data_IF_081453578557
#
_entry.id   IF_081453578557
#
_cell.length_a   1.000
_cell.length_b   1.000
_cell.length_c   1.000
_cell.angle_alpha   90.00
_cell.angle_beta   90.00
_cell.angle_gamma   90.00
#
_symmetry.space_group_name_H-M   'P 1'
#
loop_
_entity.id
_entity.type
_entity.pdbx_description
1 polymer ?
#
# COMPACT_ATOMS: atom_id res chain seq x y z
N UNK A 1 -13.06 20.41 -44.94
CA UNK A 1 -12.99 18.55 -44.48
C UNK A 1 -11.81 19.07 -42.92
N UNK A 2 -12.69 19.43 -41.97
CA UNK A 2 -12.09 18.74 -40.56
C UNK A 2 -11.26 17.69 -40.08
N UNK A 3 -10.22 17.91 -40.27
CA UNK A 3 -9.42 16.99 -39.57
C UNK A 3 -9.58 16.45 -37.97
N UNK A 4 -10.10 15.83 -37.55
CA UNK A 4 -10.66 14.87 -36.37
C UNK A 4 -9.03 15.08 -35.97
N UNK A 5 -8.18 15.53 -35.00
CA UNK A 5 -6.72 15.34 -34.37
C UNK A 5 -7.10 14.15 -33.32
N UNK A 6 -6.76 12.66 -33.44
CA UNK A 6 -6.72 12.04 -32.95
C UNK A 6 -5.93 12.17 -31.78
N UNK A 7 -6.54 12.64 -30.84
CA UNK A 7 -5.01 12.65 -28.96
C UNK A 7 -5.13 11.34 -28.99
N UNK A 8 -3.59 11.27 -29.75
CA UNK A 8 -2.89 9.73 -29.13
C UNK A 8 -2.32 9.95 -28.00
N UNK A 9 -3.00 9.77 -27.19
CA UNK A 9 -2.52 9.16 -25.35
C UNK A 9 -0.69 8.74 -25.88
N UNK A 10 0.48 9.51 -25.22
CA UNK A 10 1.89 9.39 -24.95
C UNK A 10 1.48 8.25 -23.95
N UNK A 11 1.98 6.41 -24.94
CA UNK A 11 1.99 5.76 -23.99
C UNK A 11 3.65 5.79 -22.96
N UNK A 12 4.24 6.29 -23.70
CA UNK A 12 5.45 6.61 -22.70
C UNK A 12 5.12 7.88 -21.54
N UNK A 13 4.69 8.73 -21.61
CA UNK A 13 4.15 9.96 -20.61
C UNK A 13 2.53 8.95 -19.61
N UNK A 14 1.93 8.02 -20.33
CA UNK A 14 1.27 7.15 -19.66
C UNK A 14 2.05 6.11 -18.44
N UNK A 15 2.90 5.61 -19.19
CA UNK A 15 3.84 4.62 -18.31
C UNK A 15 4.67 5.34 -16.94
N UNK A 16 4.69 6.59 -17.08
CA UNK A 16 5.34 7.22 -16.22
C UNK A 16 4.81 8.00 -15.53
N UNK A 17 3.55 8.02 -15.69
CA UNK A 17 2.12 8.37 -14.70
C UNK A 17 1.88 7.02 -14.15
N UNK A 18 2.05 5.62 -13.84
CA UNK A 18 2.15 4.85 -13.73
C UNK A 18 3.09 4.37 -12.43
N UNK A 19 4.49 4.64 -12.79
CA UNK A 19 5.86 5.01 -12.20
C UNK A 19 5.65 5.77 -11.15
N UNK A 20 4.94 6.54 -11.56
CA UNK A 20 4.77 7.94 -10.18
C UNK A 20 3.64 7.45 -9.20
N UNK A 21 2.50 6.58 -9.75
CA UNK A 21 1.34 6.44 -8.98
C UNK A 21 1.68 4.81 -8.03
N UNK A 22 2.79 4.62 -8.21
CA UNK A 22 3.54 3.33 -7.31
C UNK A 22 4.20 4.10 -6.36
N UNK A 23 5.10 5.11 -6.75
CA UNK A 23 5.69 5.59 -5.75
C UNK A 23 4.93 6.52 -4.72
N UNK A 24 4.33 7.06 -4.93
CA UNK A 24 3.07 7.50 -4.01
C UNK A 24 2.15 6.93 -3.25
N UNK A 25 2.02 5.47 -3.81
CA UNK A 25 1.07 4.62 -3.23
C UNK A 25 1.89 3.84 -2.03
N UNK A 26 3.27 2.92 -2.44
CA UNK A 26 4.33 3.05 -1.92
C UNK A 26 4.45 3.86 -0.01
N UNK A 27 4.56 5.18 -0.70
CA UNK A 27 4.44 6.15 0.62
C UNK A 27 3.44 6.20 1.00
N UNK A 28 2.34 6.25 1.18
CA UNK A 28 1.07 6.24 1.42
C UNK A 28 1.06 4.58 2.54
N UNK A 29 1.52 3.81 2.07
CA UNK A 29 1.73 2.71 2.74
C UNK A 29 2.53 2.53 4.27
N UNK A 30 3.56 3.28 3.78
CA UNK A 30 4.07 4.04 4.89
C UNK A 30 3.67 4.74 6.16
N UNK A 31 2.82 5.84 5.74
CA UNK A 31 1.72 6.50 6.36
C UNK A 31 1.08 5.94 7.00
N UNK A 32 0.58 4.91 6.72
CA UNK A 32 -0.08 3.73 7.37
C UNK A 32 0.18 2.82 8.42
N UNK A 33 1.42 2.39 8.03
CA UNK A 33 2.63 1.64 9.40
C UNK A 33 2.44 2.55 10.28
N UNK A 34 3.19 3.87 10.09
CA UNK A 34 3.22 5.04 11.01
C UNK A 34 1.66 5.39 11.75
N UNK A 35 1.08 5.59 11.06
CA UNK A 35 -0.38 5.72 11.82
C UNK A 35 -1.04 4.41 12.80
N UNK A 36 -0.64 3.21 12.61
CA UNK A 36 -0.98 2.03 13.00
C UNK A 36 -0.10 1.76 14.28
N UNK A 37 1.31 2.38 14.16
CA UNK A 37 2.34 2.59 15.39
C UNK A 37 1.57 3.16 16.41
N UNK A 38 1.33 4.38 15.77
CA UNK A 38 0.31 5.54 16.86
C UNK A 38 -0.81 5.43 17.55
N UNK A 39 -1.75 4.83 17.07
CA UNK A 39 -2.77 3.58 17.28
C UNK A 39 -2.82 2.74 18.44
N UNK A 40 -1.61 1.99 18.09
CA UNK A 40 -1.04 0.62 18.99
C UNK A 40 -0.35 1.52 20.08
N UNK A 41 0.21 2.51 20.01
CA UNK A 41 0.64 3.21 21.42
C UNK A 41 -0.46 3.57 22.23
N UNK A 42 -1.27 4.28 21.62
CA UNK A 42 -2.72 4.85 22.83
C UNK A 42 -3.75 3.51 22.74
N UNK A 43 -3.63 2.56 22.06
CA UNK A 43 -4.43 1.46 22.95
C UNK A 43 -3.87 1.03 23.50
N UNK A 44 -2.24 0.85 24.17
CA UNK A 44 -1.72 0.32 25.06
C UNK A 44 -2.06 1.23 26.30
N UNK A 45 -2.02 2.12 26.09
CA UNK A 45 -1.65 3.18 27.24
C UNK A 45 -3.34 2.78 27.81
N UNK A 46 -4.66 3.09 26.68
CA UNK A 46 -5.89 2.59 27.01
C UNK A 46 -6.09 1.54 28.38
N UNK A 47 -5.55 0.19 27.69
CA UNK A 47 -5.63 -0.95 27.75
C UNK A 47 -5.27 -1.14 29.42
N UNK A 48 -4.11 -0.61 29.91
CA UNK A 48 -4.23 -0.33 31.33
C UNK A 48 -5.20 0.42 32.01
N UNK A 49 -5.40 1.09 31.65
CA UNK A 49 -7.00 2.30 31.99
C UNK A 49 -8.73 1.32 32.48
N UNK A 50 -8.77 0.33 31.27
CA UNK A 50 -9.65 -0.48 30.88
C UNK A 50 -10.56 -1.44 32.34
N UNK A 51 -10.26 -0.33 33.55
CA UNK A 51 -11.27 -0.90 34.92
C UNK A 51 -12.50 0.44 34.51
N UNK A 52 -13.80 -1.14 34.40
CA UNK A 52 -14.63 -0.40 34.50
C UNK A 52 -15.68 0.69 34.52
N UNK A 53 -15.12 1.78 33.56
CA UNK A 53 -15.32 2.84 32.74
C UNK A 53 -16.20 2.91 31.54
N UNK A 54 -17.65 3.19 32.01
CA UNK A 54 -17.90 2.52 30.50
C UNK A 54 -17.58 3.90 29.24
N UNK A 55 -16.70 4.71 29.79
CA UNK A 55 -16.54 5.86 28.60
C UNK A 55 -15.00 4.92 27.79
N UNK A 56 -13.91 4.53 28.84
CA UNK A 56 -12.90 4.08 28.46
C UNK A 56 -12.80 2.49 27.48
N UNK A 57 -13.95 2.33 27.88
CA UNK A 57 -14.36 1.00 26.85
C UNK A 57 -15.12 1.41 25.42
N UNK A 58 -15.69 3.00 25.30
CA UNK A 58 -15.96 3.51 24.06
C UNK A 58 -14.54 3.77 23.46
N UNK A 59 -13.75 4.72 24.15
CA UNK A 59 -12.90 5.19 23.17
C UNK A 59 -11.69 4.06 22.68
N UNK A 60 -11.51 3.16 23.87
CA UNK A 60 -10.72 1.45 23.27
C UNK A 60 -11.39 1.04 22.19
N UNK A 61 -12.64 1.08 21.62
CA UNK A 61 -13.51 0.36 20.96
C UNK A 61 -12.62 1.20 19.66
N UNK A 62 -13.28 2.69 19.45
CA UNK A 62 -13.00 3.72 18.84
C UNK A 62 -11.52 3.64 17.72
N UNK A 63 -10.83 3.38 19.10
CA UNK A 63 -9.42 3.09 18.46
C UNK A 63 -9.27 1.64 17.77
N UNK A 64 -9.88 0.60 18.09
CA UNK A 64 -9.60 -0.32 17.37
C UNK A 64 -10.40 -0.51 16.16
N UNK A 65 -11.58 0.56 15.95
CA UNK A 65 -12.16 0.33 14.66
C UNK A 65 -11.33 1.70 13.84
N UNK A 66 -10.83 2.10 14.50
CA UNK A 66 -9.50 3.03 13.75
C UNK A 66 -8.09 2.15 13.22
N UNK A 67 -8.23 1.62 14.00
CA UNK A 67 -6.83 0.97 13.46
C UNK A 67 -7.23 -0.37 12.23
N UNK A 68 -8.62 -1.00 12.63
CA UNK A 68 -9.07 -1.70 11.14
C UNK A 68 -9.08 -1.02 10.16
N UNK A 69 -9.46 0.29 9.95
CA UNK A 69 -9.52 1.08 8.85
C UNK A 69 -8.45 1.36 8.15
N UNK A 70 -6.99 1.47 9.16
CA UNK A 70 -5.92 1.53 8.60
C UNK A 70 -5.19 0.52 8.50
N UNK A 71 -5.29 -0.45 8.51
CA UNK A 71 -5.37 -1.88 8.00
C UNK A 71 -5.60 -2.28 6.73
N UNK A 72 -6.61 -2.35 6.80
CA UNK A 72 -7.75 -1.95 5.00
C UNK A 72 -7.41 -1.00 4.48
N UNK A 73 -7.02 0.14 4.69
CA UNK A 73 -6.57 1.01 3.73
C UNK A 73 -4.91 0.90 2.88
N UNK A 74 -3.99 0.01 3.94
CA UNK A 74 -2.76 -0.32 3.91
C UNK A 74 -3.24 -1.60 2.97
N UNK A 75 -3.90 -2.68 3.08
CA UNK A 75 -3.96 -3.90 2.36
C UNK A 75 -4.29 -3.16 0.85
N UNK A 76 -5.56 -2.46 0.66
CA UNK A 76 -5.92 -1.94 -0.65
C UNK A 76 -4.85 -1.31 -0.85
N UNK A 77 -3.94 -0.27 -0.89
CA UNK A 77 -3.20 0.61 -1.44
C UNK A 77 -2.08 -0.80 -1.78
N UNK A 78 -1.24 -1.41 -0.60
CA UNK A 78 -0.49 -3.13 -1.37
C UNK A 78 -0.89 -3.82 -2.47
N UNK A 79 -2.33 -3.79 -2.65
CA UNK A 79 -2.91 -4.60 -3.62
C UNK A 79 -3.02 -3.62 -4.74
N UNK A 80 -3.31 -2.44 -4.81
CA UNK A 80 -3.36 -1.53 -5.83
C UNK A 80 -1.75 -1.65 -6.47
N UNK A 81 -0.60 -1.27 -5.81
CA UNK A 81 0.39 -1.77 -6.19
C UNK A 81 1.44 -3.11 -6.85
N UNK A 82 0.75 -4.43 -6.21
CA UNK A 82 0.57 -5.49 -6.79
C UNK A 82 -0.10 -5.42 -8.10
N UNK A 83 -0.93 -4.64 -8.40
CA UNK A 83 -1.89 -4.27 -9.80
C UNK A 83 -0.82 -4.16 -11.19
N UNK A 84 0.30 -2.90 -10.29
CA UNK A 84 1.17 -2.15 -11.09
C UNK A 84 2.15 -3.16 -12.11
N UNK A 85 2.21 -4.22 -11.69
CA UNK A 85 3.24 -4.90 -11.92
C UNK A 85 2.90 -5.19 -13.32
N UNK A 86 1.69 -6.17 -13.43
CA UNK A 86 1.53 -6.10 -15.41
C UNK A 86 1.18 -4.89 -16.21
N UNK A 87 0.85 -4.17 -15.32
CA UNK A 87 1.15 -2.91 -16.48
C UNK A 87 2.17 -2.51 -17.28
N UNK A 88 3.02 -2.32 -15.71
CA UNK A 88 4.27 -1.91 -16.49
C UNK A 88 4.86 -3.16 -16.85
N UNK A 89 4.59 -4.29 -17.12
CA UNK A 89 5.55 -5.14 -17.86
C UNK A 89 4.90 -4.93 -19.56
N UNK A 90 3.59 -4.51 -19.70
CA UNK A 90 3.06 -4.26 -20.91
C UNK A 90 3.37 -2.93 -21.31
N UNK A 91 3.86 -2.12 -20.56
CA UNK A 91 4.39 -0.67 -21.05
C UNK A 91 5.61 -1.15 -21.48
N UNK A 92 6.25 -2.03 -20.56
CA UNK A 92 7.98 -2.21 -21.34
C UNK A 92 8.20 -3.33 -22.51
N UNK A 93 7.03 -4.37 -22.52
CA UNK A 93 7.25 -4.82 -24.17
C UNK A 93 6.47 -3.87 -25.63
N UNK A 94 5.58 -2.94 -24.93
CA UNK A 94 5.02 -1.61 -26.02
C UNK A 94 6.34 -1.16 -27.16
N UNK A 95 5.77 -1.01 -28.26
CA UNK A 95 6.88 -0.51 -29.13
C UNK A 95 6.78 0.81 -29.43
N UNK A 96 5.61 1.22 -28.77
CA UNK A 96 5.06 2.76 -28.73
C UNK A 96 5.51 3.68 -27.72
N UNK A 97 6.18 2.72 -26.92
CA UNK A 97 7.45 3.29 -25.65
C UNK A 97 8.60 3.53 -25.75
N UNK A 98 8.98 4.90 -25.49
CA UNK A 98 10.00 5.58 -26.13
C UNK A 98 11.22 4.76 -24.86
N UNK A 99 12.15 4.32 -25.83
CA UNK A 99 13.60 3.60 -25.40
C UNK A 99 14.19 4.24 -24.13
N UNK A 100 13.88 5.61 -24.00
CA UNK A 100 14.62 6.40 -22.71
C UNK A 100 13.47 6.29 -21.48
N UNK A 101 12.19 5.87 -21.64
CA UNK A 101 11.52 5.12 -19.88
C UNK A 101 11.81 4.34 -19.83
N UNK A 102 11.80 3.05 -21.01
CA UNK A 102 12.23 1.86 -20.37
C UNK A 102 13.09 1.12 -18.91
N UNK A 103 14.25 2.00 -18.84
CA UNK A 103 15.07 1.32 -18.31
C UNK A 103 14.38 1.88 -16.90
N UNK A 104 13.46 2.90 -16.94
CA UNK A 104 12.66 3.34 -15.30
C UNK A 104 11.40 2.24 -15.10
N UNK A 105 10.88 1.72 -16.29
CA UNK A 105 9.46 1.23 -16.10
C UNK A 105 10.43 -0.47 -16.02
N UNK A 106 11.47 -0.80 -16.09
CA UNK A 106 12.43 -1.81 -15.27
C UNK A 106 13.05 -1.91 -14.33
N UNK A 107 13.03 -0.84 -13.81
CA UNK A 107 13.59 -0.49 -12.37
C UNK A 107 12.34 -0.27 -11.25
N UNK A 108 11.72 0.17 -12.15
CA UNK A 108 9.91 0.04 -11.19
C UNK A 108 9.73 -1.51 -10.81
N UNK A 109 9.50 -2.09 -11.90
CA UNK A 109 9.21 -3.75 -11.70
C UNK A 109 10.06 -4.25 -10.98
N UNK A 110 11.84 -4.24 -11.26
CA UNK A 110 12.33 -4.71 -9.95
C UNK A 110 12.15 -4.18 -8.89
N UNK A 111 11.79 -3.12 -8.20
CA UNK A 111 11.73 -2.24 -7.27
C UNK A 111 10.39 -2.97 -6.41
N UNK A 112 9.09 -3.08 -7.52
CA UNK A 112 7.86 -4.12 -6.74
C UNK A 112 7.68 -5.48 -6.74
N UNK A 113 8.69 -6.17 -7.55
CA UNK A 113 9.16 -7.61 -7.10
C UNK A 113 10.08 -7.83 -5.77
N UNK A 114 11.16 -6.56 -5.72
CA UNK A 114 11.45 -6.91 -3.72
C UNK A 114 10.81 -6.05 -2.85
N UNK A 115 9.49 -4.57 -2.95
CA UNK A 115 8.96 -4.56 -2.37
C UNK A 115 7.78 -5.65 -1.61
N UNK A 116 7.55 -6.48 -3.05
CA UNK A 116 5.92 -7.97 -2.80
C UNK A 116 6.70 -8.58 -1.87
N UNK A 117 8.27 -9.04 -1.89
CA UNK A 117 9.26 -9.51 -0.78
C UNK A 117 9.14 -9.48 0.36
N UNK A 118 9.07 -8.45 0.55
CA UNK A 118 8.99 -7.49 2.12
C UNK A 118 8.00 -7.73 2.47
N UNK A 119 7.14 -7.21 1.50
CA UNK A 119 5.33 -7.52 2.53
C UNK A 119 5.18 -9.11 2.98
N UNK A 120 5.19 -9.60 2.10
CA UNK A 120 5.11 -10.98 2.52
C UNK A 120 6.07 -11.43 3.50
N UNK A 121 7.22 -10.98 4.12
CA UNK A 121 7.83 -11.42 5.07
C UNK A 121 7.54 -11.15 6.36
N UNK A 122 6.62 -9.65 6.44
CA UNK A 122 6.10 -8.55 6.92
C UNK A 122 4.89 -8.94 7.76
N UNK A 123 4.21 -9.77 6.74
CA UNK A 123 2.96 -10.71 6.97
C UNK A 123 3.01 -11.63 7.69
N UNK A 124 4.24 -12.54 7.55
CA UNK A 124 4.67 -13.85 8.33
C UNK A 124 4.88 -13.79 9.52
N UNK A 125 5.90 -12.31 10.12
CA UNK A 125 5.69 -11.92 11.56
C UNK A 125 4.98 -11.75 12.22
N UNK A 126 3.88 -11.23 11.54
CA UNK A 126 2.62 -10.93 12.31
C UNK A 126 1.73 -12.24 12.75
N UNK A 127 1.98 -13.02 12.19
CA UNK A 127 1.00 -13.97 12.38
C UNK A 127 1.86 -15.10 13.51
N UNK A 128 2.53 -15.02 14.15
CA UNK A 128 3.29 -15.91 15.06
C UNK A 128 3.11 -14.59 16.55
N UNK A 129 1.59 -14.28 17.00
CA UNK A 129 1.36 -14.19 18.48
C UNK A 129 0.08 -14.64 18.93
N UNK A 130 -0.48 -15.20 19.59
CA UNK A 130 -1.39 -15.40 20.60
C UNK A 130 -2.57 -16.57 19.94
N UNK A 131 -1.85 -18.11 19.75
CA UNK A 131 -2.58 -18.53 20.82
C UNK A 131 -1.76 -19.57 21.76
N UNK A 132 -1.97 -19.40 22.95
CA UNK A 132 -1.52 -20.20 24.01
C UNK A 132 -2.39 -19.50 24.87
N UNK A 133 -3.62 -19.76 25.10
CA UNK A 133 -4.74 -19.65 26.22
C UNK A 133 -4.37 -20.70 27.13
N UNK A 134 -3.99 -20.52 28.45
CA UNK A 134 -3.83 -21.43 29.23
C UNK A 134 -4.96 -22.86 29.46
N UNK A 135 -4.66 -23.79 29.40
CA UNK A 135 -5.67 -24.98 29.81
C UNK A 135 -5.37 -25.79 31.42
#
# INVERSE_FOLDING_TARGET
>A
MAAITRRVTDSSAIAAFHIAAVARMELEVEHFKKIKKLLDKVQDQFRELKCDKDEVRVVYQTLKEARDLVLDGKATKESHINEEEPVLVQFFVAEDVSRAIKPEICACINHLRVYRRKCEDETQDSGCNFDNKDN
#
